data_IF_541782236619
#
_entry.id   IF_541782236619
#
_cell.length_a   1.000
_cell.length_b   1.000
_cell.length_c   1.000
_cell.angle_alpha   90.00
_cell.angle_beta   90.00
_cell.angle_gamma   90.00
#
_symmetry.space_group_name_H-M   'P 1'
#
loop_
_entity.id
_entity.type
_entity.pdbx_description
1 polymer ?
#
# COMPACT_ATOMS: atom_id res chain seq x y z
N UNK A 1 30.46 -5.54 2.37
CA UNK A 1 30.55 -4.34 1.51
C UNK A 1 29.08 -4.22 0.66
N UNK A 2 28.38 -3.34 1.29
CA UNK A 2 26.96 -3.04 0.72
C UNK A 2 27.04 -2.24 -0.16
N UNK A 3 26.95 -2.09 -1.77
CA UNK A 3 26.66 -1.41 -2.96
C UNK A 3 25.12 -0.69 -3.10
N UNK A 4 24.99 0.60 -2.32
CA UNK A 4 23.76 0.86 -2.81
C UNK A 4 23.32 1.71 -3.93
N UNK A 5 22.94 1.15 -5.17
CA UNK A 5 22.78 1.77 -6.43
C UNK A 5 22.21 3.14 -6.07
N UNK A 6 22.75 4.35 -6.72
CA UNK A 6 22.98 5.92 -6.68
C UNK A 6 22.43 5.82 -7.72
N UNK A 7 20.69 5.88 -7.11
CA UNK A 7 19.63 6.20 -8.00
C UNK A 7 19.17 7.81 -7.56
N UNK A 8 18.97 8.59 -8.64
CA UNK A 8 18.44 10.24 -8.14
C UNK A 8 16.96 10.15 -7.16
N UNK A 9 17.01 11.14 -6.22
CA UNK A 9 16.52 11.32 -5.46
C UNK A 9 15.31 11.42 -5.70
N UNK A 10 13.87 10.17 -5.79
CA UNK A 10 12.91 10.39 -6.45
C UNK A 10 12.13 11.42 -5.16
N UNK A 11 11.74 12.78 -5.16
CA UNK A 11 10.87 13.59 -4.34
C UNK A 11 9.56 12.85 -4.67
N UNK A 12 8.94 12.77 -3.68
CA UNK A 12 7.30 12.26 -3.68
C UNK A 12 6.46 13.60 -4.11
N UNK A 13 6.04 13.80 -5.06
CA UNK A 13 5.67 14.61 -5.50
C UNK A 13 3.83 14.99 -5.50
N UNK A 14 3.66 14.76 -3.81
CA UNK A 14 2.61 14.94 -3.31
C UNK A 14 2.22 13.71 -2.27
N UNK A 15 1.24 13.74 -1.81
CA UNK A 15 0.97 12.55 -0.58
C UNK A 15 0.40 11.46 -1.37
N UNK A 16 1.88 10.68 -1.77
CA UNK A 16 1.48 9.21 -2.54
C UNK A 16 1.23 8.29 -1.59
N UNK A 17 -0.95 7.71 -2.01
CA UNK A 17 -1.07 7.47 -0.96
C UNK A 17 -0.70 6.15 -0.64
N UNK A 18 0.16 5.43 -1.30
CA UNK A 18 1.06 4.22 -1.43
C UNK A 18 2.26 4.29 -2.23
N UNK A 19 3.43 5.17 -1.24
CA UNK A 19 4.48 5.01 -2.10
C UNK A 19 5.10 3.81 -1.04
N UNK A 20 5.64 2.92 -1.35
CA UNK A 20 6.94 2.35 -1.09
C UNK A 20 8.40 2.70 -1.78
N UNK A 21 9.52 2.96 -1.14
CA UNK A 21 10.71 3.18 -1.58
C UNK A 21 10.71 2.34 -3.09
N UNK A 22 11.06 2.82 -4.41
CA UNK A 22 11.82 1.97 -5.38
C UNK A 22 10.72 1.20 -6.22
N UNK A 23 9.45 2.08 -6.24
CA UNK A 23 7.92 1.34 -6.62
C UNK A 23 8.39 2.28 -7.92
N UNK A 24 7.71 1.30 -8.98
CA UNK A 24 7.74 2.51 -10.52
C UNK A 24 6.52 3.02 -10.06
N UNK A 25 7.07 4.70 -10.70
CA UNK A 25 5.89 6.06 -10.95
C UNK A 25 4.65 5.12 -12.07
N UNK A 26 3.54 5.56 -11.66
CA UNK A 26 2.55 4.67 -12.69
C UNK A 26 1.75 6.69 -12.60
N UNK A 27 1.96 6.99 -13.53
CA UNK A 27 1.57 8.00 -13.95
C UNK A 27 -0.07 8.83 -14.20
N UNK A 28 -0.57 7.41 -14.46
CA UNK A 28 -1.95 7.56 -14.37
C UNK A 28 -2.97 6.18 -14.03
N UNK A 29 -2.95 5.76 -12.82
CA UNK A 29 -3.26 4.69 -11.99
C UNK A 29 -4.82 4.93 -12.58
N UNK A 30 -5.81 3.48 -13.43
CA UNK A 30 -6.89 3.65 -13.32
C UNK A 30 -7.89 3.85 -11.87
N UNK A 31 -8.98 4.28 -11.60
CA UNK A 31 -9.48 4.08 -10.77
C UNK A 31 -9.73 2.29 -9.45
N UNK A 32 -9.89 1.98 -11.20
CA UNK A 32 -9.68 0.28 -10.39
C UNK A 32 -8.47 -0.63 -10.05
N UNK A 33 -7.37 0.25 -10.72
CA UNK A 33 -5.91 -0.39 -10.57
C UNK A 33 -5.74 0.45 -8.81
N UNK A 34 -5.92 1.47 -9.06
CA UNK A 34 -5.58 2.07 -7.83
C UNK A 34 -6.83 1.17 -6.51
N UNK A 35 -8.21 1.19 -6.58
CA UNK A 35 -8.37 -0.01 -5.84
C UNK A 35 -7.75 -1.31 -5.67
N UNK A 36 -7.48 -1.74 -6.33
CA UNK A 36 -7.14 -3.06 -6.47
C UNK A 36 -5.65 -3.25 -5.71
N UNK A 37 -4.49 -1.86 -5.63
CA UNK A 37 -3.49 -1.38 -5.04
C UNK A 37 -3.69 -1.54 -3.27
N UNK A 38 -4.81 -0.56 -3.26
CA UNK A 38 -5.18 -0.75 -2.44
C UNK A 38 -5.49 -1.81 -1.04
N UNK A 39 -6.22 -2.56 -1.88
CA UNK A 39 -6.13 -4.09 -1.41
C UNK A 39 -5.23 -4.78 -1.21
N UNK A 40 -4.36 -5.11 -2.28
CA UNK A 40 -2.76 -5.61 -2.10
C UNK A 40 -2.10 -5.43 -0.57
N UNK A 41 -1.77 -3.73 -0.77
CA UNK A 41 -1.39 -3.24 0.14
C UNK A 41 -2.19 -3.71 1.67
N UNK A 42 -2.98 -3.47 1.91
CA UNK A 42 -3.36 -3.78 2.94
C UNK A 42 -3.63 -5.84 3.17
N UNK A 43 -4.05 -6.07 2.37
CA UNK A 43 -3.35 -7.76 2.68
C UNK A 43 -1.57 -8.06 2.58
N UNK A 44 -0.73 -7.38 2.31
CA UNK A 44 0.61 -7.34 2.52
C UNK A 44 0.88 -7.02 4.05
N UNK A 45 0.17 -6.06 4.37
CA UNK A 45 0.37 -5.06 5.97
C UNK A 45 -0.15 -6.00 6.52
N UNK A 46 -1.51 -7.07 6.90
CA UNK A 46 -1.98 -8.10 7.39
C UNK A 46 -1.25 -9.39 7.81
N UNK A 47 -0.53 -9.88 6.34
CA UNK A 47 0.56 -10.79 6.18
C UNK A 47 1.90 -10.18 7.44
N UNK A 48 2.53 -9.41 7.10
CA UNK A 48 3.72 -8.56 7.74
C UNK A 48 3.34 -8.79 9.17
N UNK A 49 1.82 -7.85 9.70
CA UNK A 49 1.73 -8.21 10.66
C UNK A 49 1.89 -9.44 11.89
N UNK A 50 0.78 -10.29 11.04
CA UNK A 50 1.12 -12.00 11.36
C UNK A 50 2.54 -12.57 11.52
N UNK A 51 3.54 -12.54 10.61
CA UNK A 51 4.79 -12.09 10.98
C UNK A 51 5.26 -12.15 12.18
N UNK A 52 5.23 -10.45 12.19
CA UNK A 52 5.70 -9.97 13.21
C UNK A 52 5.32 -10.31 14.99
N UNK A 53 3.77 -10.72 14.95
CA UNK A 53 3.29 -11.70 15.85
C UNK A 53 4.28 -12.78 16.05
N UNK A 54 4.37 -13.60 14.76
CA UNK A 54 5.03 -14.89 15.30
C UNK A 54 6.07 -14.92 15.61
N UNK A 55 7.20 -13.79 15.47
CA UNK A 55 8.62 -13.58 15.39
C UNK A 55 8.35 -12.41 17.20
N UNK A 56 7.08 -13.02 18.32
CA UNK A 56 7.09 -12.26 19.41
C UNK A 56 7.48 -10.46 18.96
N UNK A 57 7.34 -9.61 18.45
CA UNK A 57 7.52 -7.80 17.77
C UNK A 57 5.95 -7.53 18.06
N UNK A 58 5.27 -7.53 18.93
CA UNK A 58 4.64 -7.31 19.30
C UNK A 58 3.73 -5.47 19.00
N UNK A 59 4.59 -4.98 18.87
CA UNK A 59 4.49 -3.27 19.23
C UNK A 59 4.48 -3.21 17.19
N UNK A 60 5.79 -3.95 16.86
CA UNK A 60 5.64 -3.71 15.10
C UNK A 60 4.40 -4.38 14.67
N UNK A 61 3.78 -5.76 14.84
CA UNK A 61 2.60 -6.32 14.26
C UNK A 61 1.22 -5.28 14.60
N UNK A 62 1.13 -4.90 16.09
CA UNK A 62 -0.10 -4.04 16.02
C UNK A 62 -0.34 -2.79 15.38
N UNK A 63 1.07 -1.94 14.82
CA UNK A 63 1.50 -1.12 13.84
C UNK A 63 0.61 -1.45 12.63
N UNK A 64 1.33 -3.01 11.83
CA UNK A 64 0.99 -3.34 10.63
C UNK A 64 -0.66 -3.69 10.73
N UNK A 65 -0.88 -4.34 11.54
CA UNK A 65 -2.34 -4.60 11.86
C UNK A 65 -3.66 -3.93 11.80
N UNK A 66 -3.16 -2.39 12.31
CA UNK A 66 -3.63 -1.38 13.01
C UNK A 66 -4.17 -0.62 11.39
N UNK A 67 -2.84 -0.38 10.66
CA UNK A 67 -2.71 0.08 9.42
C UNK A 67 -3.15 -0.50 8.10
N UNK A 68 -3.89 -2.07 7.92
CA UNK A 68 -4.29 -2.24 7.00
C UNK A 68 -5.70 -2.27 7.05
N UNK A 69 -6.35 -1.70 7.94
CA UNK A 69 -8.11 -1.53 7.84
C UNK A 69 -8.00 0.01 7.59
N UNK A 70 -7.42 1.05 7.47
CA UNK A 70 -6.89 1.83 6.95
C UNK A 70 -6.80 2.00 5.57
N UNK A 71 -6.59 0.47 4.41
CA UNK A 71 -6.03 1.09 3.71
C UNK A 71 -7.51 0.21 2.61
N UNK A 72 -7.80 -0.88 3.23
CA UNK A 72 -9.34 -1.17 3.58
C UNK A 72 -10.70 -0.18 2.94
N UNK A 73 -10.28 0.77 3.75
CA UNK A 73 -11.35 1.99 3.86
C UNK A 73 -10.98 2.78 3.05
N UNK A 74 -10.00 3.50 2.47
CA UNK A 74 -9.52 3.99 1.22
C UNK A 74 -9.82 3.33 0.09
N UNK A 75 -9.51 2.07 -0.39
CA UNK A 75 -10.68 1.30 -1.20
C UNK A 75 -11.78 1.45 -1.59
N UNK A 76 -12.73 1.05 -0.08
CA UNK A 76 -14.00 0.92 -0.14
C UNK A 76 -14.54 2.39 -0.37
N UNK A 77 -14.02 3.99 -0.08
CA UNK A 77 -14.07 4.98 -0.80
C UNK A 77 -14.13 5.29 -1.72
N UNK A 78 -12.82 4.51 -2.15
CA UNK A 78 -12.99 5.40 -3.81
C UNK A 78 -13.72 4.35 -4.70
N UNK A 79 -14.55 3.02 -4.20
CA UNK A 79 -15.39 2.34 -4.70
C UNK A 79 -16.94 3.38 -4.82
N UNK A 80 -17.09 4.00 -4.12
CA UNK A 80 -18.40 4.57 -3.70
C UNK A 80 -18.23 6.02 -4.45
N UNK A 81 -17.25 6.67 -4.35
CA UNK A 81 -16.70 7.76 -5.02
C UNK A 81 -16.78 7.61 -6.39
N UNK A 82 -16.25 6.71 -6.85
CA UNK A 82 -16.07 6.99 -8.61
C UNK A 82 -17.31 5.58 -9.33
N UNK A 83 -17.48 4.71 -8.49
CA UNK A 83 -18.22 3.83 -8.92
C UNK A 83 -17.55 2.70 -10.36
N UNK A 84 -17.29 1.86 -10.04
CA UNK A 84 -16.43 0.81 -10.94
C UNK A 84 -17.72 0.28 -12.18
N UNK A 85 -17.21 0.79 -13.59
CA UNK A 85 -18.13 0.10 -14.82
C UNK A 85 -18.22 -1.95 -14.45
N UNK A 86 -19.10 -2.39 -14.39
CA UNK A 86 -19.06 -3.83 -14.62
C UNK A 86 -18.12 -4.30 -15.06
N UNK A 87 -17.93 -5.88 -14.65
CA UNK A 87 -16.58 -6.28 -15.27
C UNK A 87 -17.23 -7.06 -17.02
N UNK A 88 -16.55 -7.13 -17.71
CA UNK A 88 -17.52 -8.15 -18.72
C UNK A 88 -17.18 -9.56 -18.81
#
# INVERSE_FOLDING_TARGET
>A
MFMAPILPAVQPAGPDAVATPFAPRIENISPRALHARLLANAAQRRLRGQERKQAQRLDDADYWLHAAPVAVRKAAALREEVSFAPIP
#
